data_IF_330935866151
#
_entry.id   IF_330935866151
#
_cell.length_a   1.000
_cell.length_b   1.000
_cell.length_c   1.000
_cell.angle_alpha   90.00
_cell.angle_beta   90.00
_cell.angle_gamma   90.00
#
_symmetry.space_group_name_H-M   'P 1'
#
loop_
_entity.id
_entity.type
_entity.pdbx_description
1 polymer ?
#
# COMPACT_ATOMS: atom_id res chain seq x y z
N UNK A 1 -28.32 -84.02 22.58
CA UNK A 1 -29.57 -83.44 23.79
C UNK A 1 -28.31 -82.97 24.60
N UNK A 2 -27.61 -81.28 24.30
CA UNK A 2 -26.71 -80.79 25.60
C UNK A 2 -27.91 -79.05 25.58
N UNK A 3 -27.70 -78.49 26.88
CA UNK A 3 -28.70 -77.53 26.88
C UNK A 3 -27.74 -76.77 27.08
N UNK A 4 -27.79 -75.12 26.45
CA UNK A 4 -27.27 -73.88 26.73
C UNK A 4 -28.08 -72.84 27.34
N UNK A 5 -27.12 -73.05 28.59
CA UNK A 5 -27.49 -72.18 29.46
C UNK A 5 -26.65 -70.68 29.35
N UNK A 6 -27.70 -69.48 29.09
CA UNK A 6 -27.41 -67.89 29.09
C UNK A 6 -26.99 -67.00 29.82
N UNK A 7 -26.23 -66.97 30.51
CA UNK A 7 -25.62 -66.11 31.36
C UNK A 7 -25.40 -64.69 31.27
N UNK A 8 -27.05 -63.79 32.05
CA UNK A 8 -26.89 -62.42 31.71
C UNK A 8 -25.72 -61.68 32.38
N UNK A 9 -25.69 -60.70 31.66
CA UNK A 9 -24.08 -60.04 32.54
C UNK A 9 -25.14 -58.49 32.65
N UNK A 10 -24.79 -57.78 33.95
CA UNK A 10 -25.46 -56.36 34.35
C UNK A 10 -24.96 -55.02 33.62
N UNK A 11 -26.33 -54.58 33.43
CA UNK A 11 -25.58 -53.07 32.81
C UNK A 11 -25.02 -52.27 33.72
N UNK A 12 -23.55 -52.05 33.42
CA UNK A 12 -23.13 -50.57 34.25
C UNK A 12 -23.56 -49.74 33.70
N UNK A 13 -24.43 -48.61 34.55
CA UNK A 13 -24.90 -47.05 34.17
C UNK A 13 -23.74 -46.57 34.33
N UNK A 14 -23.28 -45.85 33.38
CA UNK A 14 -22.10 -44.91 33.37
C UNK A 14 -22.68 -43.84 33.23
N UNK A 15 -22.51 -43.43 34.29
CA UNK A 15 -23.14 -41.52 34.99
C UNK A 15 -21.83 -40.54 34.05
N UNK A 16 -22.70 -39.76 33.12
CA UNK A 16 -22.16 -38.89 31.87
C UNK A 16 -22.36 -38.01 32.80
N UNK A 17 -20.82 -37.62 33.06
CA UNK A 17 -20.50 -35.97 33.96
C UNK A 17 -20.56 -35.11 32.63
N UNK A 18 -21.49 -34.24 32.93
CA UNK A 18 -21.51 -33.21 31.67
C UNK A 18 -20.68 -31.63 32.08
N UNK A 19 -19.98 -31.75 31.92
CA UNK A 19 -18.90 -30.66 32.32
C UNK A 19 -19.71 -29.43 31.03
N UNK A 20 -20.11 -28.41 32.24
CA UNK A 20 -20.77 -27.19 32.00
C UNK A 20 -19.45 -26.10 31.39
N UNK A 21 -19.26 -26.36 29.94
CA UNK A 21 -17.57 -25.05 29.67
C UNK A 21 -18.24 -24.05 29.89
N UNK A 22 -17.98 -23.14 31.10
CA UNK A 22 -18.54 -21.96 31.10
C UNK A 22 -17.72 -21.04 30.39
N UNK A 23 -18.05 -19.99 29.24
CA UNK A 23 -18.17 -19.72 28.29
C UNK A 23 -18.23 -18.04 29.07
N UNK A 24 -16.64 -17.85 30.08
CA UNK A 24 -16.09 -16.41 30.15
C UNK A 24 -16.82 -15.23 29.53
N UNK A 25 -17.71 -14.33 29.62
CA UNK A 25 -17.84 -13.36 28.32
C UNK A 25 -16.33 -12.68 28.74
N UNK A 26 -15.88 -12.11 27.22
CA UNK A 26 -14.92 -11.74 26.73
C UNK A 26 -14.73 -10.55 27.56
N UNK A 27 -13.66 -10.23 28.51
CA UNK A 27 -14.05 -8.81 28.88
C UNK A 27 -14.82 -7.49 28.27
N UNK A 28 -15.76 -6.59 28.93
CA UNK A 28 -15.45 -4.78 28.08
C UNK A 28 -14.30 -4.07 28.04
N UNK A 29 -13.10 -4.53 28.54
CA UNK A 29 -11.54 -4.18 28.09
C UNK A 29 -11.27 -3.85 26.68
N UNK A 30 -11.63 -5.26 25.79
CA UNK A 30 -11.16 -5.31 24.63
C UNK A 30 -11.99 -4.07 23.38
N UNK A 31 -12.51 -3.84 24.04
CA UNK A 31 -13.38 -2.46 23.19
C UNK A 31 -12.67 -1.23 23.60
N UNK A 32 -11.80 -1.37 24.07
CA UNK A 32 -11.38 0.15 23.76
C UNK A 32 -9.96 0.47 22.94
N UNK A 33 -9.61 -0.74 22.15
CA UNK A 33 -8.84 -0.15 20.66
C UNK A 33 -9.26 1.28 20.58
N UNK A 34 -9.02 2.25 20.96
CA UNK A 34 -9.54 3.67 20.49
C UNK A 34 -9.44 4.13 19.07
N UNK A 35 -10.14 4.71 18.63
CA UNK A 35 -10.13 4.65 17.12
C UNK A 35 -8.73 5.35 16.97
N UNK A 36 -8.06 4.71 15.94
CA UNK A 36 -6.35 5.22 15.80
C UNK A 36 -7.15 6.47 15.12
N UNK A 37 -6.51 7.83 15.87
CA UNK A 37 -6.67 8.62 15.02
C UNK A 37 -6.30 8.45 13.89
N UNK A 38 -6.56 9.42 12.75
CA UNK A 38 -6.59 8.90 11.25
C UNK A 38 -5.06 9.43 10.75
N UNK A 39 -4.58 10.22 11.54
CA UNK A 39 -3.67 11.10 11.36
C UNK A 39 -2.01 10.21 11.78
N UNK A 40 -2.50 9.15 12.82
CA UNK A 40 -1.37 8.47 13.78
C UNK A 40 -0.71 7.38 12.65
N UNK A 41 0.54 7.12 12.21
CA UNK A 41 0.80 6.29 12.31
C UNK A 41 0.82 4.55 12.01
N UNK A 42 0.70 4.61 13.64
CA UNK A 42 0.21 3.51 14.22
C UNK A 42 -0.72 2.49 14.18
N UNK A 43 -1.55 3.51 13.20
CA UNK A 43 -2.75 2.65 12.20
C UNK A 43 -2.74 1.14 11.56
N UNK A 44 -1.04 1.47 11.00
CA UNK A 44 -0.38 0.98 10.10
C UNK A 44 0.60 -0.38 10.60
N UNK A 45 0.63 -0.19 12.09
CA UNK A 45 1.71 -1.25 13.04
C UNK A 45 1.57 -3.01 12.38
N UNK A 46 -0.01 -3.11 11.99
CA UNK A 46 -0.51 -4.38 11.68
C UNK A 46 0.29 -5.16 10.28
N UNK A 47 -0.19 -4.30 9.46
CA UNK A 47 0.15 -4.19 8.19
C UNK A 47 1.67 -4.22 7.87
N UNK A 48 2.49 -3.71 8.44
CA UNK A 48 4.19 -3.57 8.82
C UNK A 48 4.65 -4.61 8.92
N UNK A 49 3.85 -5.04 10.09
CA UNK A 49 4.61 -6.24 10.83
C UNK A 49 4.03 -7.60 10.16
N UNK A 50 2.91 -7.52 9.14
CA UNK A 50 2.59 -8.60 8.29
C UNK A 50 3.76 -8.50 6.61
N UNK A 51 3.83 -7.54 6.78
CA UNK A 51 5.09 -7.51 5.70
C UNK A 51 6.76 -7.93 6.13
N UNK A 52 7.04 -7.85 7.65
CA UNK A 52 8.09 -8.32 8.18
C UNK A 52 7.78 -9.77 8.19
N UNK A 53 6.93 -10.13 8.76
CA UNK A 53 6.57 -12.35 9.02
C UNK A 53 6.58 -12.73 7.69
N UNK A 54 6.41 -11.99 6.59
CA UNK A 54 6.86 -12.45 4.93
C UNK A 54 8.10 -12.18 4.87
N UNK A 55 8.69 -11.12 5.21
CA UNK A 55 9.85 -11.29 4.30
C UNK A 55 10.87 -11.98 5.64
N UNK A 56 10.57 -12.60 7.19
CA UNK A 56 11.23 -13.57 7.52
C UNK A 56 11.01 -15.02 7.00
N UNK A 57 9.90 -15.31 6.88
CA UNK A 57 9.60 -16.30 5.92
C UNK A 57 10.39 -16.48 4.27
N UNK A 58 10.34 -15.40 3.66
CA UNK A 58 10.78 -15.65 2.69
C UNK A 58 11.68 -14.20 2.29
N UNK A 59 12.69 -14.19 2.70
CA UNK A 59 13.49 -13.19 2.05
C UNK A 59 13.65 -12.63 1.05
N UNK A 60 13.10 -11.35 0.64
CA UNK A 60 13.24 -10.66 -0.62
C UNK A 60 14.45 -10.42 -1.11
N UNK A 61 15.22 -10.58 -2.48
CA UNK A 61 16.46 -10.06 -2.70
C UNK A 61 16.84 -8.67 -2.70
N UNK A 62 18.05 -8.18 -2.02
CA UNK A 62 18.35 -6.42 -2.08
C UNK A 62 18.56 -6.13 -4.06
N UNK A 63 18.29 -5.01 -3.80
CA UNK A 63 18.65 -4.77 -5.30
C UNK A 63 18.05 -4.46 -6.13
N UNK A 64 16.83 -4.58 -5.73
CA UNK A 64 15.50 -4.89 -7.05
C UNK A 64 14.91 -3.79 -6.86
N UNK A 65 13.55 -3.82 -7.31
CA UNK A 65 12.62 -2.25 -7.61
C UNK A 65 11.76 -2.78 -6.68
N UNK A 66 11.39 -1.32 -5.94
CA UNK A 66 10.39 -1.41 -4.80
C UNK A 66 9.42 -0.39 -4.91
N UNK A 67 8.17 -0.86 -5.18
CA UNK A 67 7.40 -0.10 -4.90
C UNK A 67 6.09 0.08 -3.80
N UNK A 68 6.33 1.49 -3.69
CA UNK A 68 6.02 2.10 -1.73
C UNK A 68 4.79 2.88 -2.22
N UNK A 69 4.04 3.12 -1.16
CA UNK A 69 2.85 3.96 -1.44
C UNK A 69 1.64 3.65 -0.83
N UNK A 70 0.52 4.36 -1.49
CA UNK A 70 -0.74 4.11 -0.87
C UNK A 70 -1.60 3.01 -1.47
N UNK A 71 -2.77 3.36 -1.79
CA UNK A 71 -3.72 2.34 -2.36
C UNK A 71 -3.43 2.09 -3.79
N UNK A 72 -3.07 2.77 -4.64
CA UNK A 72 -2.48 2.30 -5.88
C UNK A 72 -1.28 1.53 -5.90
N UNK A 73 -0.37 1.72 -5.31
CA UNK A 73 0.68 1.02 -5.21
C UNK A 73 0.25 -0.70 -4.08
N UNK A 74 -0.40 -0.81 -3.12
CA UNK A 74 -0.87 -1.83 -2.63
C UNK A 74 -2.00 -2.66 -3.64
N UNK A 75 -2.64 -2.02 -4.52
CA UNK A 75 -3.77 -2.73 -5.43
C UNK A 75 -3.15 -3.82 -6.89
N UNK A 76 -1.73 -2.95 -6.75
CA UNK A 76 -1.02 -3.45 -8.16
C UNK A 76 -0.08 -4.30 -7.89
N UNK A 77 -1.00 -5.91 -7.45
CA UNK A 77 -0.44 -7.16 -6.51
C UNK A 77 0.39 -7.80 -7.80
N UNK A 78 0.29 -7.44 -9.00
CA UNK A 78 0.89 -8.27 -10.06
C UNK A 78 1.70 -7.42 -10.50
N UNK A 79 2.35 -6.22 -10.31
CA UNK A 79 3.18 -5.63 -10.58
C UNK A 79 4.95 -6.22 -11.19
N UNK A 80 5.29 -7.34 -10.85
CA UNK A 80 6.14 -8.12 -11.59
C UNK A 80 5.79 -8.88 -12.63
N UNK A 81 4.74 -9.15 -12.96
CA UNK A 81 4.47 -9.59 -14.60
C UNK A 81 4.34 -8.55 -15.67
N UNK A 82 4.24 -7.57 -15.16
CA UNK A 82 4.49 -5.93 -15.80
C UNK A 82 6.44 -5.43 -16.41
N UNK A 83 6.77 -6.16 -15.24
CA UNK A 83 8.34 -6.06 -15.20
C UNK A 83 9.14 -6.75 -15.31
N UNK A 84 8.92 -8.08 -15.42
CA UNK A 84 9.67 -9.17 -15.60
C UNK A 84 10.94 -9.52 -15.51
N UNK A 85 12.34 -8.64 -16.51
CA UNK A 85 13.28 -8.78 -16.06
C UNK A 85 13.38 -8.11 -14.75
N UNK A 86 12.55 -7.43 -13.76
CA UNK A 86 13.17 -7.30 -12.64
C UNK A 86 12.68 -7.83 -11.76
N UNK A 87 13.19 -7.63 -10.25
CA UNK A 87 12.56 -8.14 -8.76
C UNK A 87 11.68 -7.04 -8.42
N UNK A 88 10.80 -7.03 -8.14
CA UNK A 88 9.47 -5.80 -7.93
C UNK A 88 9.31 -6.88 -6.65
N UNK A 89 9.30 -5.67 -5.77
CA UNK A 89 8.77 -5.74 -4.01
C UNK A 89 7.68 -4.93 -3.94
N UNK A 90 6.75 -5.02 -4.00
CA UNK A 90 5.64 -3.99 -3.39
C UNK A 90 5.00 -3.96 -1.91
N UNK A 91 5.70 -2.90 -1.62
CA UNK A 91 5.31 -2.43 -0.10
C UNK A 91 4.32 -1.40 0.09
N UNK A 92 3.09 -1.50 -0.96
CA UNK A 92 1.98 -0.41 -0.83
C UNK A 92 1.20 -0.88 0.35
N UNK A 93 0.79 0.40 1.38
CA UNK A 93 -0.27 -0.16 2.33
C UNK A 93 -1.79 1.53 1.96
N UNK A 94 -2.64 0.38 2.09
CA UNK A 94 -3.68 1.27 1.16
C UNK A 94 -4.06 2.77 2.20
N UNK A 95 -4.59 3.84 1.57
CA UNK A 95 -4.71 4.76 2.39
C UNK A 95 -3.32 5.60 3.08
N UNK A 96 -2.47 5.22 2.93
CA UNK A 96 -1.20 5.29 3.30
C UNK A 96 -0.69 6.95 2.58
N UNK A 97 -0.35 7.75 3.46
CA UNK A 97 0.27 9.07 3.32
C UNK A 97 1.55 9.15 2.93
N UNK A 98 2.18 10.46 2.59
CA UNK A 98 3.77 10.44 2.45
C UNK A 98 4.47 10.42 3.94
N UNK A 99 3.76 10.74 4.86
CA UNK A 99 4.17 10.94 6.13
C UNK A 99 4.17 9.26 6.62
N UNK A 100 3.30 8.81 6.52
CA UNK A 100 3.31 7.45 7.05
C UNK A 100 4.45 6.40 6.13
N UNK A 101 4.67 6.88 4.84
CA UNK A 101 5.65 5.83 4.43
C UNK A 101 7.14 6.65 4.67
N UNK A 102 7.20 7.91 5.12
CA UNK A 102 8.44 8.39 5.89
C UNK A 102 8.51 7.85 7.62
N UNK A 103 7.40 7.50 8.24
CA UNK A 103 7.29 7.33 9.27
C UNK A 103 8.26 5.77 9.31
N UNK A 104 7.85 4.55 8.01
CA UNK A 104 7.96 3.24 8.02
C UNK A 104 8.63 2.92 7.31
N UNK A 105 9.83 3.95 6.63
CA UNK A 105 10.44 3.43 5.86
C UNK A 105 11.90 2.73 6.27
N UNK A 106 12.30 3.09 7.35
CA UNK A 106 13.18 1.68 8.17
C UNK A 106 12.87 0.19 7.51
N UNK A 107 11.31 0.12 7.91
CA UNK A 107 11.45 -1.00 8.29
C UNK A 107 10.62 -1.73 6.68
N UNK A 108 10.40 -1.17 5.30
CA UNK A 108 9.35 -1.22 4.47
C UNK A 108 10.37 -0.54 3.46
N UNK A 109 11.47 0.05 3.72
CA UNK A 109 12.43 0.68 2.24
C UNK A 109 13.67 0.11 2.60
N UNK A 110 14.58 0.95 3.69
CA UNK A 110 15.50 0.71 3.64
C UNK A 110 16.26 -0.82 3.86
N UNK A 111 15.90 -1.92 3.88
CA UNK A 111 16.35 -3.66 4.38
C UNK A 111 16.39 -4.25 3.15
N UNK A 112 16.10 -3.34 1.65
CA UNK A 112 15.71 -4.29 0.96
C UNK A 112 16.88 -3.61 -0.33
N UNK A 113 17.20 -2.61 0.20
CA UNK A 113 18.96 -1.83 -0.49
C UNK A 113 18.55 -1.66 -2.26
N UNK A 114 17.16 -1.03 -2.02
CA UNK A 114 16.59 -1.11 -3.63
C UNK A 114 17.39 -0.40 -4.55
N UNK A 115 17.80 -0.83 -5.79
CA UNK A 115 18.55 0.39 -6.77
C UNK A 115 17.24 1.42 -7.43
N UNK A 116 15.61 0.73 -7.02
CA UNK A 116 15.33 1.94 -8.03
C UNK A 116 13.93 1.58 -6.65
N UNK A 117 13.32 2.87 -7.02
CA UNK A 117 12.29 3.07 -6.16
C UNK A 117 11.05 3.37 -7.01
N UNK A 118 9.40 3.23 -6.83
CA UNK A 118 8.73 3.58 -7.52
C UNK A 118 7.44 4.03 -6.13
N UNK A 119 8.09 5.45 -6.45
CA UNK A 119 6.89 6.47 -4.82
C UNK A 119 5.49 6.61 -5.58
N UNK A 120 4.33 5.88 -5.29
CA UNK A 120 3.17 6.29 -5.44
C UNK A 120 2.30 6.89 -4.46
N UNK A 121 2.36 7.79 -3.54
CA UNK A 121 1.75 8.75 -2.86
C UNK A 121 1.45 10.17 -3.15
N UNK A 122 0.66 11.10 -2.19
CA UNK A 122 0.18 11.83 -2.17
C UNK A 122 -1.28 12.50 -2.58
N UNK A 123 -2.18 11.20 -3.14
CA UNK A 123 -3.45 11.47 -3.43
C UNK A 123 -4.19 11.20 -1.82
N UNK A 124 -3.97 10.44 -1.11
CA UNK A 124 -3.74 10.44 0.39
C UNK A 124 -4.22 11.75 1.06
N UNK A 125 -2.69 11.82 0.75
CA UNK A 125 -2.80 13.38 1.51
C UNK A 125 -3.52 14.68 1.17
N UNK A 126 -3.96 14.57 -0.20
CA UNK A 126 -4.87 15.86 -0.64
C UNK A 126 -6.13 15.08 -0.02
N UNK A 127 -6.49 14.26 -0.11
CA UNK A 127 -8.04 13.44 0.45
C UNK A 127 -7.74 13.72 1.91
N UNK A 128 -6.87 13.81 2.86
CA UNK A 128 -6.52 14.12 3.87
C UNK A 128 -6.74 15.88 4.26
N UNK A 129 -6.91 16.66 3.16
CA UNK A 129 -6.83 18.26 3.23
C UNK A 129 -5.09 18.67 3.48
N UNK A 130 -4.46 18.09 3.22
CA UNK A 130 -2.64 18.94 3.19
C UNK A 130 -2.85 19.28 2.19
N UNK A 131 -1.62 20.32 2.10
CA UNK A 131 -1.77 21.08 1.13
C UNK A 131 -0.42 20.37 0.23
N UNK A 132 -0.50 20.68 -1.45
CA UNK A 132 0.67 20.27 -2.66
C UNK A 132 2.12 20.50 -1.61
N UNK A 133 2.21 21.90 -0.82
CA UNK A 133 3.68 22.20 -0.07
C UNK A 133 3.56 20.79 0.60
N UNK A 134 3.38 21.00 2.01
CA UNK A 134 3.35 19.72 3.03
C UNK A 134 3.38 18.37 2.12
N UNK A 135 2.80 18.02 1.03
CA UNK A 135 2.85 16.60 0.71
C UNK A 135 4.57 16.90 -0.18
N UNK A 136 5.09 17.80 -0.84
CA UNK A 136 6.16 18.40 -1.20
C UNK A 136 7.37 17.91 -0.27
N UNK A 137 6.99 18.72 1.43
CA UNK A 137 7.86 18.31 2.16
C UNK A 137 8.57 17.14 2.07
N UNK A 138 6.82 16.47 2.32
CA UNK A 138 7.17 15.44 3.13
C UNK A 138 8.28 14.29 1.72
N UNK A 139 7.11 14.32 0.88
CA UNK A 139 8.39 13.51 -0.32
C UNK A 139 9.75 14.13 -0.53
N UNK A 140 10.23 14.74 0.07
CA UNK A 140 12.07 15.54 0.32
C UNK A 140 12.03 14.88 1.48
N UNK A 141 11.78 14.69 2.42
CA UNK A 141 11.80 14.08 4.09
C UNK A 141 11.91 12.42 3.66
N UNK A 142 11.19 11.95 2.62
CA UNK A 142 11.78 10.40 2.24
C UNK A 142 13.13 10.73 1.22
N UNK A 143 12.72 11.28 0.33
CA UNK A 143 14.28 11.22 -0.50
C UNK A 143 15.32 11.82 0.41
N UNK A 144 15.59 12.27 1.26
CA UNK A 144 16.15 12.72 2.24
C UNK A 144 16.89 11.58 2.82
N UNK A 145 15.90 10.73 3.53
CA UNK A 145 16.04 9.56 4.22
C UNK A 145 16.62 8.65 3.66
N UNK A 146 16.06 7.91 2.36
CA UNK A 146 16.78 7.39 1.75
C UNK A 146 18.00 7.66 1.01
N UNK A 147 18.52 8.44 0.37
CA UNK A 147 19.89 8.78 0.28
C UNK A 147 20.88 8.59 0.98
N UNK A 148 20.01 9.47 2.28
CA UNK A 148 21.11 9.42 3.84
C UNK A 148 21.78 7.92 4.03
N UNK A 149 21.13 6.85 3.56
CA UNK A 149 21.77 5.33 4.03
C UNK A 149 21.98 4.42 1.96
N UNK A 150 21.43 4.94 0.95
CA UNK A 150 21.31 4.39 -0.25
C UNK A 150 21.72 6.04 -0.86
N UNK A 151 22.54 6.42 -1.00
CA UNK A 151 22.94 7.47 -1.72
C UNK A 151 22.57 7.44 -3.69
N UNK A 152 22.60 5.51 -4.14
CA UNK A 152 22.71 5.83 -5.65
C UNK A 152 21.11 4.97 -5.93
N UNK A 153 20.77 5.39 -5.19
CA UNK A 153 18.81 4.80 -5.40
C UNK A 153 18.57 5.35 -6.44
N UNK A 154 17.62 5.06 -7.24
CA UNK A 154 16.66 6.06 -8.49
C UNK A 154 15.59 5.91 -7.66
N UNK A 155 14.77 6.97 -7.65
CA UNK A 155 13.42 7.71 -7.11
C UNK A 155 12.56 8.02 -7.98
N UNK A 156 11.64 7.38 -8.75
CA UNK A 156 10.84 7.82 -9.58
C UNK A 156 9.38 8.40 -8.64
N UNK A 157 8.95 9.10 -8.64
CA UNK A 157 8.36 9.86 -7.85
C UNK A 157 6.52 9.75 -8.90
N UNK A 158 5.86 9.06 -8.88
CA UNK A 158 4.73 8.34 -9.40
C UNK A 158 3.27 9.85 -9.40
N UNK A 159 3.38 10.37 -10.02
CA UNK A 159 2.39 11.86 -10.29
C UNK A 159 1.08 11.64 -9.70
N UNK A 160 0.77 12.24 -9.02
CA UNK A 160 -0.73 12.16 -8.60
C UNK A 160 -2.10 11.99 -9.90
N UNK A 161 -2.78 11.37 -10.51
CA UNK A 161 -3.24 11.01 -11.71
C UNK A 161 -5.01 12.21 -11.28
N UNK A 162 -5.29 12.42 -12.59
CA UNK A 162 -6.70 13.21 -12.69
C UNK A 162 -7.73 12.32 -12.40
N UNK A 163 -8.02 12.02 -10.86
CA UNK A 163 -8.93 11.00 -10.06
C UNK A 163 -10.42 12.14 -10.53
N UNK A 164 -11.93 10.98 -10.91
CA UNK A 164 -13.14 11.79 -10.94
C UNK A 164 -13.40 12.94 -9.92
N UNK A 165 -13.12 12.45 -8.36
CA UNK A 165 -13.85 13.41 -7.88
C UNK A 165 -13.05 14.54 -7.99
N UNK A 166 -11.66 14.83 -8.39
CA UNK A 166 -11.21 16.29 -9.18
C UNK A 166 -11.53 16.71 -10.03
N UNK A 167 -12.52 15.28 -11.17
CA UNK A 167 -12.65 16.41 -12.51
C UNK A 167 -14.11 17.02 -12.19
N UNK A 168 -14.71 16.95 -11.05
CA UNK A 168 -16.09 17.27 -10.78
C UNK A 168 -16.10 19.13 -10.09
N UNK A 169 -14.52 19.40 -10.03
CA UNK A 169 -14.70 20.86 -9.54
C UNK A 169 -13.32 21.21 -10.52
N UNK A 170 -13.10 22.42 -11.40
CA UNK A 170 -12.08 23.09 -11.33
C UNK A 170 -10.75 23.17 -10.45
N UNK A 171 -11.08 23.66 -9.19
CA UNK A 171 -10.37 23.34 -7.85
C UNK A 171 -9.34 22.06 -7.68
N UNK A 172 -10.14 21.11 -7.73
CA UNK A 172 -9.66 19.60 -7.38
C UNK A 172 -8.15 19.48 -8.37
N UNK A 173 -8.67 19.80 -9.68
CA UNK A 173 -7.46 19.70 -10.80
C UNK A 173 -6.69 20.35 -10.49
N UNK A 174 -6.76 21.94 -10.32
CA UNK A 174 -6.14 22.91 -10.23
C UNK A 174 -4.96 22.38 -8.84
N UNK A 175 -5.64 21.98 -7.67
CA UNK A 175 -4.67 21.80 -6.94
C UNK A 175 -3.85 20.47 -6.90
N UNK A 176 -4.31 19.40 -8.29
CA UNK A 176 -3.58 18.53 -7.92
C UNK A 176 -2.53 18.71 -8.82
N UNK A 177 -2.73 19.51 -10.21
CA UNK A 177 -1.31 20.19 -10.58
C UNK A 177 -0.45 20.58 -10.00
N UNK A 178 -0.85 21.61 -9.19
CA UNK A 178 -0.20 22.46 -7.99
C UNK A 178 0.64 21.45 -7.33
N UNK A 179 0.09 20.60 -6.94
CA UNK A 179 1.00 19.30 -6.13
C UNK A 179 1.84 18.92 -7.35
N UNK A 180 1.46 18.13 -8.33
CA UNK A 180 2.55 17.72 -9.45
C UNK A 180 3.19 18.75 -9.84
N UNK A 181 3.54 19.86 -10.01
CA UNK A 181 4.43 20.71 -10.33
C UNK A 181 5.83 20.70 -9.11
N UNK A 182 5.00 20.98 -7.98
CA UNK A 182 5.88 21.04 -7.03
C UNK A 182 6.94 19.65 -6.62
N UNK A 183 6.23 18.55 -7.12
CA UNK A 183 6.80 16.98 -7.39
C UNK A 183 8.13 16.85 -8.55
N UNK A 184 7.62 17.87 -9.32
CA UNK A 184 8.21 17.82 -10.31
C UNK A 184 9.48 18.98 -10.61
N UNK A 185 9.32 19.77 -9.72
CA UNK A 185 10.51 20.89 -9.14
C UNK A 185 11.35 19.73 -8.33
N UNK A 186 10.90 19.37 -7.78
CA UNK A 186 11.52 18.47 -6.31
C UNK A 186 12.60 17.69 -6.80
N UNK A 187 12.16 16.99 -8.38
CA UNK A 187 12.36 15.93 -8.58
C UNK A 187 13.91 16.44 -9.67
N UNK A 188 13.36 17.96 -10.09
CA UNK A 188 15.08 18.56 -10.90
C UNK A 188 15.86 18.46 -10.07
N UNK A 189 15.88 19.01 -9.01
CA UNK A 189 16.28 19.68 -7.76
C UNK A 189 17.45 18.16 -7.04
N UNK A 190 17.08 17.42 -6.91
CA UNK A 190 17.15 16.67 -6.09
C UNK A 190 17.77 15.13 -6.96
N UNK A 191 19.52 14.64 -6.97
CA UNK A 191 20.09 13.67 -7.33
C UNK A 191 19.12 12.15 -7.60
N UNK A 192 19.20 11.47 -8.84
CA UNK A 192 18.59 10.55 -8.63
C UNK A 192 17.52 10.44 -8.76
N UNK A 193 16.47 11.63 -8.75
CA UNK A 193 15.02 11.67 -8.81
C UNK A 193 14.60 12.10 -9.77
N UNK A 194 13.31 11.14 -10.22
CA UNK A 194 12.95 11.65 -11.75
C UNK A 194 11.10 11.90 -11.47
N UNK A 195 10.51 13.10 -12.21
CA UNK A 195 8.83 12.81 -11.57
C UNK A 195 8.12 12.20 -13.23
N UNK A 196 7.17 11.54 -12.95
CA UNK A 196 6.69 10.68 -13.90
C UNK A 196 5.07 11.14 -13.86
N UNK A 197 4.93 12.16 -15.02
CA UNK A 197 3.57 12.92 -15.39
C UNK A 197 2.63 12.04 -15.66
N UNK A 198 1.42 11.55 -14.71
CA UNK A 198 0.19 10.66 -15.57
C UNK A 198 -0.70 11.61 -16.20
N UNK A 199 -0.57 13.15 -15.81
CA UNK A 199 -1.79 13.98 -16.10
C UNK A 199 -1.81 13.89 -17.96
N UNK A 200 -1.04 13.68 -18.96
CA UNK A 200 -1.46 13.48 -20.13
C UNK A 200 -1.66 12.10 -20.81
N UNK A 201 -1.31 11.14 -20.31
CA UNK A 201 -1.99 9.83 -20.35
C UNK A 201 -2.82 10.05 -19.58
N UNK A 202 -3.73 10.05 -18.70
CA UNK A 202 -4.96 10.12 -18.07
C UNK A 202 -6.31 10.88 -18.03
N UNK A 203 -5.77 11.68 -19.06
CA UNK A 203 -6.91 12.54 -19.50
C UNK A 203 -7.48 12.46 -20.85
N UNK A 204 -8.43 12.65 -21.30
CA UNK A 204 -8.75 12.46 -22.71
C UNK A 204 -8.61 13.83 -23.78
N UNK A 205 -8.42 14.20 -25.02
CA UNK A 205 -9.06 15.06 -25.79
C UNK A 205 -9.70 16.52 -25.14
N UNK A 206 -10.57 16.22 -24.34
CA UNK A 206 -11.03 17.45 -23.44
C UNK A 206 -10.66 18.10 -22.70
N UNK A 207 -9.65 17.69 -22.08
CA UNK A 207 -9.12 17.27 -20.54
C UNK A 207 -9.87 16.60 -19.73
N UNK A 208 -10.67 15.96 -19.87
CA UNK A 208 -11.64 15.05 -18.62
C UNK A 208 -10.36 13.76 -18.15
N UNK A 209 -11.22 13.39 -17.39
CA UNK A 209 -10.18 12.01 -17.00
C UNK A 209 -11.29 10.90 -17.59
N UNK A 210 -9.96 10.49 -18.04
CA UNK A 210 -10.02 8.81 -18.94
C UNK A 210 -10.75 7.88 -17.87
N UNK A 211 -11.99 7.53 -17.67
CA UNK A 211 -12.72 7.07 -16.86
C UNK A 211 -12.41 5.11 -17.29
N UNK A 212 -11.83 4.85 -18.05
CA UNK A 212 -11.83 3.43 -18.80
C UNK A 212 -10.32 2.97 -18.47
N UNK A 213 -9.58 3.65 -17.71
CA UNK A 213 -8.39 3.50 -17.07
C UNK A 213 -8.29 3.33 -15.42
N UNK A 214 -9.67 3.74 -14.83
CA UNK A 214 -10.17 3.34 -13.35
C UNK A 214 -11.15 2.54 -13.18
N UNK A 215 -11.47 2.15 -11.97
CA UNK A 215 -12.20 1.15 -11.50
C UNK A 215 -13.50 2.02 -11.28
N UNK A 216 -14.73 1.34 -11.11
CA UNK A 216 -15.95 1.85 -10.72
C UNK A 216 -15.71 3.33 -9.67
N UNK A 217 -14.99 2.96 -8.98
CA UNK A 217 -14.93 4.14 -8.21
C UNK A 217 -13.97 5.41 -8.40
N UNK A 218 -13.56 5.65 -9.47
CA UNK A 218 -12.62 6.61 -10.42
C UNK A 218 -11.71 7.01 -9.68
N UNK A 219 -10.86 6.33 -8.58
CA UNK A 219 -10.13 6.69 -8.21
C UNK A 219 -8.86 5.71 -8.16
N UNK A 220 -9.37 4.72 -7.96
CA UNK A 220 -8.14 3.36 -8.52
C UNK A 220 -7.78 2.84 -10.15
N UNK A 221 -6.32 2.54 -9.85
CA UNK A 221 -6.58 1.82 -11.48
C UNK A 221 -7.16 0.60 -11.41
N UNK A 222 -7.67 0.31 -12.87
CA UNK A 222 -7.64 -1.00 -13.42
C UNK A 222 -6.68 -1.24 -14.13
N UNK A 223 -6.84 -2.58 -14.39
CA UNK A 223 -5.86 -3.30 -15.67
C UNK A 223 -4.86 -2.31 -16.65
N UNK A 224 -6.18 -1.59 -17.05
CA UNK A 224 -5.25 -0.30 -18.42
C UNK A 224 -5.05 0.84 -17.77
N UNK A 225 -5.60 0.90 -16.75
CA UNK A 225 -4.73 1.90 -15.88
C UNK A 225 -3.33 1.57 -15.39
N UNK A 226 -2.91 0.45 -15.18
CA UNK A 226 -1.49 -0.11 -14.80
C UNK A 226 -0.82 -0.16 -15.97
N UNK A 227 -1.43 -0.65 -17.34
CA UNK A 227 -1.01 -0.88 -18.17
C UNK A 227 -0.34 0.60 -18.84
N UNK A 228 -0.89 1.60 -18.62
CA UNK A 228 -0.89 2.92 -19.01
C UNK A 228 0.59 3.33 -18.38
N UNK A 229 0.64 3.02 -17.02
CA UNK A 229 1.39 3.41 -16.01
C UNK A 229 2.75 2.88 -16.38
N UNK A 230 2.78 1.33 -16.36
CA UNK A 230 4.09 0.58 -17.20
C UNK A 230 4.66 1.21 -18.36
N UNK A 231 3.78 1.96 -19.65
CA UNK A 231 3.88 2.57 -20.62
C UNK A 231 5.49 3.69 -20.04
N UNK A 232 4.60 4.54 -19.04
CA UNK A 232 4.91 5.44 -18.76
C UNK A 232 6.87 5.28 -18.18
N UNK A 233 6.94 4.41 -17.23
CA UNK A 233 7.64 3.71 -16.77
C UNK A 233 9.03 2.50 -17.69
N UNK A 234 8.50 2.16 -18.79
CA UNK A 234 8.94 1.78 -19.37
C UNK A 234 10.18 2.31 -20.27
N UNK A 235 11.49 1.52 -20.04
CA UNK A 235 12.96 1.64 -20.67
C UNK A 235 13.62 2.81 -19.48
N UNK A 236 12.77 3.22 -18.10
CA UNK A 236 13.46 3.79 -17.61
C UNK A 236 14.38 3.68 -15.98
N UNK A 237 14.28 1.86 -16.06
CA UNK A 237 14.98 1.03 -15.31
C UNK A 237 15.16 -0.38 -15.51
#
# INVERSE_FOLDING_TARGET
MSRLTAALRPFSMGVLLLTSLMVLPLSAAEKKAGKANKGDPARWEETIKQFEATDAATPPPKGGVLLVGGSNARRWTDVSEYFPQHRVINRGFGGARLTDVVHYADRIVLPYAPKTILLNAGGNDLSFGQTPEQIRDAARAFITKVHAALPETRIYCIGVPPVRRASTTPEGFNTIRALNALMAELARTEKNVEFIDLFPAFLDDKGQHRAELFGEDGTHFNADGYKTLTGLLRGKF
#
